data_IF_460472096857
#
_entry.id   IF_460472096857
#
_cell.length_a   1.000
_cell.length_b   1.000
_cell.length_c   1.000
_cell.angle_alpha   90.00
_cell.angle_beta   90.00
_cell.angle_gamma   90.00
#
_symmetry.space_group_name_H-M   'P 1'
#
loop_
_entity.id
_entity.type
_entity.pdbx_description
1 polymer ?
#
# COMPACT_ATOMS: atom_id res chain seq x y z
N UNK A 1 43.40 4.85 -15.59
CA UNK A 1 42.84 5.87 -13.88
C UNK A 1 41.40 5.01 -13.64
N UNK A 2 41.47 4.25 -12.87
CA UNK A 2 40.20 3.66 -12.25
C UNK A 2 39.74 4.02 -11.87
N UNK A 3 38.31 4.61 -11.89
CA UNK A 3 37.44 6.17 -11.33
C UNK A 3 36.97 4.89 -10.10
N UNK A 4 37.54 5.13 -8.87
CA UNK A 4 37.06 4.53 -7.72
C UNK A 4 35.76 5.12 -7.52
N UNK A 5 34.94 3.83 -8.13
CA UNK A 5 33.59 3.95 -7.38
C UNK A 5 33.33 4.73 -6.13
N UNK A 6 33.15 6.20 -5.46
CA UNK A 6 32.76 6.17 -4.30
C UNK A 6 30.80 5.38 -3.90
N UNK A 7 31.17 3.86 -3.30
CA UNK A 7 29.71 3.26 -2.66
C UNK A 7 29.43 4.21 -1.59
N UNK A 8 28.39 5.01 -2.46
CA UNK A 8 28.15 5.61 -1.30
C UNK A 8 26.60 4.61 -0.38
N UNK A 9 27.10 4.54 0.83
CA UNK A 9 26.75 3.76 1.52
C UNK A 9 26.04 3.92 2.39
N UNK A 10 24.65 3.35 2.05
CA UNK A 10 23.41 3.87 3.02
C UNK A 10 23.23 3.60 4.27
N UNK A 11 23.01 4.49 4.94
CA UNK A 11 23.39 4.37 6.85
C UNK A 11 21.77 3.61 7.49
N UNK A 12 21.93 2.33 7.64
CA UNK A 12 21.12 1.47 8.27
C UNK A 12 20.41 2.36 9.52
N UNK A 13 19.13 3.02 9.07
CA UNK A 13 18.50 3.81 10.22
C UNK A 13 17.18 3.24 10.28
N UNK A 14 16.72 2.24 10.10
CA UNK A 14 15.59 1.33 9.99
C UNK A 14 15.85 -0.37 10.46
N UNK A 15 15.45 -0.31 12.01
CA UNK A 15 14.70 -1.42 12.71
C UNK A 15 13.43 -2.53 12.08
N UNK A 16 13.75 -3.59 12.73
CA UNK A 16 12.57 -4.51 12.02
C UNK A 16 11.20 -3.55 11.89
N UNK A 17 11.13 -2.81 13.46
CA UNK A 17 9.42 -2.91 13.71
C UNK A 17 9.36 -1.62 12.47
N UNK A 18 10.13 -0.88 12.56
CA UNK A 18 9.79 0.08 11.33
C UNK A 18 9.51 -0.29 9.89
N UNK A 19 10.49 -1.00 9.63
CA UNK A 19 10.41 -1.92 8.47
C UNK A 19 9.08 -2.94 7.87
N UNK A 20 8.63 -3.36 9.11
CA UNK A 20 7.39 -3.80 9.02
C UNK A 20 6.35 -3.06 9.33
N UNK A 21 6.25 -1.93 10.21
CA UNK A 21 5.71 -0.84 9.88
C UNK A 21 5.01 -0.08 8.36
N UNK A 22 6.26 0.30 7.72
CA UNK A 22 6.71 0.82 6.20
C UNK A 22 5.67 -0.43 5.33
N UNK A 23 6.09 -1.54 5.52
CA UNK A 23 5.34 -2.59 4.40
C UNK A 23 3.62 -2.53 4.94
N UNK A 24 3.21 -2.89 6.47
CA UNK A 24 1.65 -2.66 7.01
C UNK A 24 1.06 -1.41 6.13
N UNK A 25 2.01 -0.40 6.56
CA UNK A 25 1.24 1.14 6.02
C UNK A 25 1.06 1.36 4.38
N UNK A 26 1.76 0.55 4.04
CA UNK A 26 1.78 1.26 2.45
C UNK A 26 0.86 -0.24 2.20
N UNK A 27 0.60 -1.43 2.56
CA UNK A 27 -0.98 -2.31 2.36
C UNK A 27 -2.01 -1.91 3.15
N UNK A 28 -2.34 -1.08 4.18
CA UNK A 28 -3.11 -0.44 4.82
C UNK A 28 -3.80 1.08 4.13
N UNK A 29 -3.39 1.62 3.74
CA UNK A 29 -3.43 2.83 2.46
C UNK A 29 -4.58 3.03 2.27
N UNK A 30 -4.72 3.79 1.81
CA UNK A 30 -5.91 4.14 1.02
C UNK A 30 -6.92 3.15 0.33
N UNK A 31 -6.66 2.19 0.18
CA UNK A 31 -7.53 0.80 -0.56
C UNK A 31 -8.15 0.55 0.25
N UNK A 32 -7.97 0.24 1.76
CA UNK A 32 -8.69 -0.57 2.26
C UNK A 32 -9.96 0.50 3.14
N UNK A 33 -10.17 2.32 2.89
CA UNK A 33 -10.77 2.91 3.15
C UNK A 33 -11.43 3.79 1.96
N UNK A 34 -11.05 3.64 0.98
CA UNK A 34 -11.29 3.98 -0.15
C UNK A 34 -11.87 2.92 -1.14
N UNK A 35 -11.12 1.84 -1.69
CA UNK A 35 -11.74 0.54 -2.89
C UNK A 35 -12.60 -0.18 -1.83
N UNK A 36 -12.43 -0.35 -0.47
CA UNK A 36 -13.25 -1.61 0.11
C UNK A 36 -14.77 -1.03 0.25
N UNK A 37 -15.25 0.16 0.42
CA UNK A 37 -16.72 1.07 0.17
C UNK A 37 -16.71 0.64 -1.86
N UNK A 38 -15.89 1.13 -2.34
CA UNK A 38 -16.39 0.90 -3.73
C UNK A 38 -16.42 -0.51 -4.35
N UNK A 39 -15.70 -1.14 -3.91
CA UNK A 39 -15.89 -2.94 -3.87
C UNK A 39 -17.23 -2.98 -3.17
N UNK A 40 -17.35 -2.93 -2.02
CA UNK A 40 -18.98 -3.30 -1.67
C UNK A 40 -20.05 -2.61 -2.19
N UNK A 41 -19.73 -1.40 -2.65
CA UNK A 41 -20.95 -1.07 -4.16
C UNK A 41 -21.28 -1.60 -4.77
N UNK A 42 -19.90 -2.14 -5.76
CA UNK A 42 -20.38 -2.92 -6.78
C UNK A 42 -20.48 -4.69 -7.22
N UNK A 43 -20.18 -5.39 -5.95
CA UNK A 43 -20.56 -6.96 -5.61
C UNK A 43 -21.36 -6.73 -4.49
N UNK A 44 -21.60 -5.82 -3.63
CA UNK A 44 -22.34 -6.06 -2.49
C UNK A 44 -22.00 -6.59 -1.28
N UNK A 45 -22.39 -7.97 -0.13
CA UNK A 45 -21.88 -8.77 1.01
C UNK A 45 -20.51 -9.56 0.24
N UNK A 46 -20.45 -10.27 -1.09
CA UNK A 46 -19.91 -10.59 -1.29
C UNK A 46 -18.46 -10.37 -1.89
N UNK A 47 -18.09 -8.66 -1.30
CA UNK A 47 -16.68 -8.16 -1.61
C UNK A 47 -15.67 -9.14 -0.92
N UNK A 48 -16.74 -9.31 0.60
CA UNK A 48 -15.61 -9.75 1.13
C UNK A 48 -14.68 -11.29 0.82
N UNK A 49 -15.31 -11.82 -0.04
CA UNK A 49 -14.88 -12.90 -0.69
C UNK A 49 -13.97 -12.77 -1.74
N UNK A 50 -13.95 -11.70 -2.67
CA UNK A 50 -12.97 -11.30 -3.62
C UNK A 50 -11.85 -10.72 -2.78
N UNK A 51 -12.09 -9.77 -1.66
CA UNK A 51 -10.79 -9.92 -0.50
C UNK A 51 -10.26 -11.24 -0.13
N UNK A 52 -10.86 -12.20 0.29
CA UNK A 52 -10.12 -13.49 0.64
C UNK A 52 -9.06 -14.13 -0.34
N UNK A 53 -10.02 -14.43 -1.44
CA UNK A 53 -9.53 -14.69 -2.54
C UNK A 53 -8.49 -14.43 -3.72
N UNK A 54 -8.49 -12.71 -3.04
CA UNK A 54 -7.45 -11.73 -3.70
C UNK A 54 -5.89 -11.79 -2.55
N UNK A 55 -6.21 -12.31 -1.59
CA UNK A 55 -5.34 -12.34 -0.17
C UNK A 55 -4.68 -13.98 -0.72
N UNK A 56 -5.08 -15.09 -0.97
CA UNK A 56 -4.66 -16.31 -1.89
C UNK A 56 -3.70 -16.09 -2.91
N UNK A 57 -4.01 -15.33 -3.15
CA UNK A 57 -3.17 -14.81 -4.94
C UNK A 57 -2.28 -14.20 -4.79
N UNK A 58 -2.31 -12.99 -3.87
CA UNK A 58 -1.23 -12.27 -3.45
C UNK A 58 -0.38 -13.06 -2.25
N UNK A 59 -0.10 -14.19 -1.68
CA UNK A 59 0.66 -15.09 -0.64
C UNK A 59 1.58 -15.70 -1.18
N UNK A 60 1.28 -16.46 -2.63
CA UNK A 60 3.19 -16.75 -2.72
C UNK A 60 3.41 -15.68 -3.76
N UNK A 61 2.79 -14.98 -4.33
CA UNK A 61 3.74 -13.73 -4.77
C UNK A 61 4.43 -12.72 -3.47
N UNK A 62 3.86 -12.53 -2.16
CA UNK A 62 4.63 -12.68 -1.22
C UNK A 62 5.68 -13.45 -0.65
N UNK A 63 5.81 -14.75 -0.62
CA UNK A 63 6.89 -15.57 -0.24
C UNK A 63 7.78 -15.75 -1.02
N UNK A 64 7.50 -15.31 -2.53
CA UNK A 64 8.48 -15.30 -3.33
C UNK A 64 9.44 -14.01 -2.77
N UNK A 65 9.05 -12.66 -3.04
CA UNK A 65 9.13 -11.74 -3.10
C UNK A 65 10.41 -12.13 -1.21
N UNK A 66 9.67 -12.37 -0.72
CA UNK A 66 10.11 -12.73 0.74
C UNK A 66 11.62 -13.71 0.96
N UNK A 67 11.92 -14.53 -0.06
CA UNK A 67 12.58 -15.43 -0.45
C UNK A 67 14.04 -14.81 -1.02
N UNK A 68 13.45 -13.67 -2.30
CA UNK A 68 13.91 -12.85 -2.71
C UNK A 68 15.01 -11.70 -2.37
N UNK A 69 14.25 -10.71 -1.14
CA UNK A 69 14.50 -10.15 -0.38
C UNK A 69 15.92 -10.51 0.53
N UNK A 70 15.32 -11.82 0.99
CA UNK A 70 16.68 -12.27 1.98
C UNK A 70 17.91 -13.13 1.40
N UNK A 71 17.47 -13.11 -0.07
CA UNK A 71 18.87 -13.99 -0.66
C UNK A 71 19.51 -13.03 -1.56
N UNK A 72 19.08 -11.62 -1.67
CA UNK A 72 19.57 -10.30 -2.39
C UNK A 72 19.55 -9.31 -1.88
N UNK A 73 20.33 -9.19 -0.40
CA UNK A 73 20.03 -7.86 0.08
C UNK A 73 20.45 -6.56 0.02
N UNK A 74 20.57 -6.02 -0.89
CA UNK A 74 20.94 -5.07 -2.03
C UNK A 74 19.59 -4.02 -2.32
N UNK A 75 19.97 -2.93 -2.00
CA UNK A 75 18.95 -1.85 -2.37
C UNK A 75 18.73 -1.70 -3.65
N UNK A 76 17.65 -1.80 -3.67
CA UNK A 76 16.87 -1.70 -5.49
C UNK A 76 15.90 -2.40 -5.84
N UNK A 77 15.22 -3.08 -4.68
CA UNK A 77 14.20 -3.53 -5.11
C UNK A 77 14.04 -5.03 -6.43
N UNK A 78 12.76 -4.59 -7.01
CA UNK A 78 12.50 -5.31 -8.05
C UNK A 78 13.40 -5.49 -9.53
N UNK A 79 14.53 -4.11 -9.62
CA UNK A 79 14.96 -3.83 -10.52
C UNK A 79 16.07 -4.48 -10.19
N UNK A 80 16.55 -4.75 -9.24
CA UNK A 80 17.48 -5.66 -8.48
C UNK A 80 17.36 -7.17 -8.98
N UNK A 81 16.12 -7.59 -8.59
CA UNK A 81 16.11 -9.16 -8.61
C UNK A 81 15.63 -9.64 -10.00
N UNK A 82 15.39 -8.61 -10.80
CA UNK A 82 15.20 -8.81 -12.57
C UNK A 82 16.71 -8.31 -13.60
N UNK A 83 16.80 -7.38 -12.74
CA UNK A 83 18.72 -7.54 -13.14
C UNK A 83 19.69 -8.79 -13.05
N UNK A 84 19.19 -9.14 -11.71
CA UNK A 84 20.44 -10.38 -11.59
C UNK A 84 19.73 -11.56 -12.44
N UNK A 85 18.38 -11.95 -12.23
CA UNK A 85 17.75 -13.12 -13.12
C UNK A 85 17.89 -13.31 -14.54
N UNK A 86 17.44 -11.92 -15.04
CA UNK A 86 17.66 -11.85 -16.41
C UNK A 86 18.58 -10.72 -17.48
N UNK A 87 19.32 -10.72 -17.01
CA UNK A 87 20.82 -9.52 -16.69
C UNK A 87 19.74 -7.75 -17.37
N UNK A 88 20.74 -7.17 -17.39
CA UNK A 88 20.88 -5.50 -17.13
C UNK A 88 19.41 -4.90 -18.60
N UNK A 89 19.18 -5.26 -19.37
CA UNK A 89 18.68 -5.04 -20.41
C UNK A 89 16.95 -4.99 -19.56
N UNK A 90 16.67 -6.28 -18.90
CA UNK A 90 15.25 -6.77 -18.26
C UNK A 90 14.89 -5.66 -17.18
N UNK A 91 16.46 -5.45 -16.64
CA UNK A 91 16.17 -4.79 -15.29
C UNK A 91 15.48 -3.14 -15.40
N UNK A 92 16.13 -2.55 -16.81
CA UNK A 92 16.20 -1.13 -16.98
C UNK A 92 14.58 -0.92 -17.49
N UNK A 93 14.05 -1.87 -17.61
CA UNK A 93 12.77 -1.97 -18.33
C UNK A 93 12.01 -1.56 -16.98
N UNK A 94 12.06 -2.51 -16.34
CA UNK A 94 11.06 -2.67 -15.09
C UNK A 94 11.57 -1.21 -14.15
N UNK A 95 12.31 -1.06 -14.20
CA UNK A 95 13.06 0.05 -13.07
C UNK A 95 12.08 1.47 -13.18
N UNK A 96 11.77 2.08 -14.46
CA UNK A 96 10.74 2.79 -14.59
C UNK A 96 9.52 2.32 -14.57
N UNK A 97 9.31 1.75 -14.74
CA UNK A 97 7.74 0.96 -14.37
C UNK A 97 7.73 1.19 -12.85
N UNK A 98 8.46 0.60 -12.33
CA UNK A 98 8.08 0.31 -11.06
C UNK A 98 8.01 1.66 -10.30
N UNK A 99 9.03 2.42 -10.48
CA UNK A 99 8.82 4.37 -9.89
C UNK A 99 7.33 4.81 -10.54
N UNK A 100 7.29 4.44 -11.81
CA UNK A 100 6.11 5.20 -12.16
C UNK A 100 4.48 4.59 -11.58
N UNK A 101 4.87 3.29 -10.81
CA UNK A 101 3.91 2.09 -10.16
C UNK A 101 3.76 3.01 -8.89
N UNK A 102 4.73 3.22 -8.06
CA UNK A 102 5.02 3.92 -7.04
C UNK A 102 4.21 5.68 -7.01
N UNK A 103 4.58 6.07 -7.72
CA UNK A 103 4.60 7.32 -7.86
C UNK A 103 2.54 7.39 -8.56
N UNK A 104 2.15 6.20 -9.11
CA UNK A 104 0.77 6.52 -9.16
C UNK A 104 0.25 6.46 -7.88
N UNK A 105 0.89 5.56 -7.20
CA UNK A 105 0.31 4.20 -6.23
C UNK A 105 0.45 5.91 -4.71
N UNK A 106 1.43 6.52 -5.00
CA UNK A 106 1.34 7.99 -4.59
C UNK A 106 0.27 8.81 -4.21
N UNK A 107 0.25 9.30 -5.96
CA UNK A 107 -1.06 10.05 -6.45
C UNK A 107 -2.29 9.61 -5.99
N UNK A 108 -2.63 8.41 -5.71
CA UNK A 108 -3.63 7.91 -5.48
C UNK A 108 -3.92 8.20 -4.38
N UNK A 109 -3.08 7.61 -2.87
CA UNK A 109 -3.06 8.18 -1.27
C UNK A 109 -3.15 9.52 -1.30
N UNK A 110 -2.35 10.71 -1.66
CA UNK A 110 -2.69 11.69 -1.68
C UNK A 110 -4.10 12.18 -1.72
N UNK A 111 -4.73 11.87 -2.79
CA UNK A 111 -5.96 11.84 -3.33
C UNK A 111 -7.17 11.90 -2.66
N UNK A 112 -6.62 10.66 -1.90
CA UNK A 112 -7.68 9.92 -1.02
C UNK A 112 -7.50 10.56 0.70
N UNK A 113 -6.75 11.12 0.89
CA UNK A 113 -6.23 12.02 1.94
C UNK A 113 -7.09 13.40 1.26
N UNK A 114 -6.75 13.92 0.46
CA UNK A 114 -7.50 15.11 0.26
C UNK A 114 -8.89 14.84 0.36
N UNK A 115 -10.09 13.84 0.07
CA UNK A 115 -11.30 14.09 0.55
C UNK A 115 -11.51 13.76 1.66
N UNK A 116 -10.31 13.18 2.28
CA UNK A 116 -10.97 12.67 3.77
C UNK A 116 -10.84 13.82 4.54
N UNK A 117 -9.47 14.88 3.90
CA UNK A 117 -9.22 16.19 5.00
C UNK A 117 -10.74 17.11 4.64
N UNK A 118 -11.16 16.88 3.15
CA UNK A 118 -12.02 18.08 3.09
C UNK A 118 -13.56 17.41 3.67
N UNK A 119 -13.73 16.35 4.42
CA UNK A 119 -14.83 16.19 5.45
C UNK A 119 -14.84 16.29 6.60
N UNK A 120 -13.44 17.43 6.98
CA UNK A 120 -13.18 17.80 8.72
C UNK A 120 -13.06 19.60 8.18
N UNK A 121 -12.44 20.24 7.33
CA UNK A 121 -12.44 21.23 6.40
C UNK A 121 -12.96 21.32 5.47
N UNK A 122 -13.88 22.35 4.99
CA UNK A 122 -14.39 22.57 3.87
C UNK A 122 -13.69 23.44 2.98
N UNK A 123 -12.47 22.59 2.64
CA UNK A 123 -11.71 22.68 1.47
C UNK A 123 -11.37 21.92 0.18
N UNK A 124 -11.23 22.76 -1.02
CA UNK A 124 -11.29 22.00 -2.13
C UNK A 124 -10.23 20.43 -1.84
N UNK A 125 -10.69 19.41 -2.04
CA UNK A 125 -9.88 18.00 -1.90
C UNK A 125 -8.31 17.64 -2.59
N UNK A 126 -8.16 18.78 -4.05
CA UNK A 126 -7.05 18.85 -4.88
C UNK A 126 -5.94 19.43 -3.74
N UNK A 127 -6.36 21.10 -3.32
CA UNK A 127 -5.89 21.51 -2.71
C UNK A 127 -5.13 21.00 -1.22
N UNK A 128 -5.93 20.51 -0.77
CA UNK A 128 -5.72 19.18 0.48
C UNK A 128 -4.70 17.91 0.05
N UNK A 129 -4.77 17.95 -1.02
CA UNK A 129 -3.78 16.20 -1.27
C UNK A 129 -2.33 17.30 -1.69
N UNK A 130 -2.45 18.13 -2.77
CA UNK A 130 -0.74 19.14 -2.45
C UNK A 130 -0.37 19.40 -1.62
N UNK A 131 -1.26 19.83 -0.85
CA UNK A 131 -0.76 20.18 0.66
C UNK A 131 0.09 19.56 1.26
N UNK A 132 -0.62 18.21 1.73
CA UNK A 132 -0.52 16.96 1.59
C UNK A 132 1.68 16.22 1.42
N UNK A 133 0.94 16.21 -0.34
CA UNK A 133 2.21 15.94 -0.71
C UNK A 133 3.41 16.53 -0.69
N UNK A 134 3.34 18.57 -0.21
CA UNK A 134 4.45 18.76 0.24
C UNK A 134 4.98 19.10 1.40
N UNK A 135 4.01 18.33 2.12
CA UNK A 135 4.47 18.30 3.70
C UNK A 135 5.45 16.70 3.78
N UNK A 136 4.68 15.61 3.15
CA UNK A 136 5.68 14.80 3.03
C UNK A 136 6.46 14.64 2.31
N UNK A 137 7.08 15.27 1.06
CA UNK A 137 8.28 15.64 0.85
C UNK A 137 9.42 16.16 1.73
N UNK A 138 8.96 17.46 2.47
CA UNK A 138 9.72 18.00 3.42
C UNK A 138 10.04 16.92 4.95
N UNK A 139 9.15 16.28 5.23
CA UNK A 139 9.62 15.39 5.87
C UNK A 139 10.40 14.33 5.22
N UNK A 140 10.08 13.84 4.27
CA UNK A 140 11.11 12.42 3.54
C UNK A 140 12.57 13.64 2.92
N UNK A 141 12.74 14.88 2.84
CA UNK A 141 14.31 15.42 2.81
C UNK A 141 14.93 15.52 4.33
N UNK A 142 13.68 15.91 5.58
CA UNK A 142 14.32 15.72 6.60
C UNK A 142 15.12 14.77 7.08
N UNK A 143 14.60 13.18 6.45
CA UNK A 143 15.48 12.16 6.87
C UNK A 143 14.43 10.89 7.11
N UNK A 144 15.07 9.28 6.77
CA UNK A 144 14.22 8.33 6.79
C UNK A 144 13.94 8.18 8.32
N UNK A 145 14.86 8.23 8.93
CA UNK A 145 14.94 7.67 10.36
C UNK A 145 13.24 8.32 11.01
N UNK A 146 13.23 9.60 10.87
CA UNK A 146 11.91 10.28 11.33
C UNK A 146 11.00 9.72 10.83
N UNK A 147 10.78 9.98 8.95
CA UNK A 147 9.58 9.11 8.79
C UNK A 147 9.53 7.61 9.04
N UNK A 148 10.51 6.84 9.16
CA UNK A 148 9.93 5.46 10.16
C UNK A 148 9.61 5.77 11.35
N UNK A 149 9.40 6.23 12.03
CA UNK A 149 9.21 6.52 13.52
C UNK A 149 8.37 6.37 13.37
N UNK A 150 7.82 8.01 12.21
CA UNK A 150 6.60 8.34 12.37
C UNK A 150 5.55 7.43 12.22
N UNK A 151 5.48 6.50 10.97
CA UNK A 151 5.15 5.30 10.88
C UNK A 151 4.69 4.23 10.94
N UNK A 152 5.67 4.09 12.04
CA UNK A 152 5.57 3.07 13.32
C UNK A 152 4.16 3.31 13.88
N UNK A 153 4.18 4.45 14.62
CA UNK A 153 3.09 5.09 15.57
C UNK A 153 2.25 5.45 15.09
N UNK A 154 2.10 5.72 13.55
CA UNK A 154 0.45 5.98 12.73
C UNK A 154 -0.11 4.54 12.31
N UNK A 155 0.60 3.53 12.13
CA UNK A 155 0.06 2.06 11.69
C UNK A 155 0.03 1.27 13.18
N UNK A 156 0.55 1.56 14.19
CA UNK A 156 0.23 1.50 15.44
C UNK A 156 -1.48 1.81 15.80
N UNK A 157 -1.50 3.11 15.67
CA UNK A 157 -2.96 4.11 15.59
C UNK A 157 -4.07 3.56 14.43
N UNK A 158 -3.19 3.34 13.68
CA UNK A 158 -4.43 2.50 12.53
C UNK A 158 -5.38 1.29 13.00
N UNK A 159 -4.13 -0.21 13.53
CA UNK A 159 -4.55 -0.96 14.09
C UNK A 159 -5.75 -0.78 15.14
N UNK A 160 -5.26 0.18 15.92
CA UNK A 160 -5.86 0.03 17.07
C UNK A 160 -7.60 0.67 16.51
N UNK A 161 -8.04 1.62 15.53
CA UNK A 161 -9.02 2.30 14.96
C UNK A 161 -9.70 1.30 14.23
N UNK A 162 -8.96 0.53 13.26
CA UNK A 162 -9.61 -0.61 12.91
C UNK A 162 -9.95 -1.51 13.55
N UNK A 163 -9.39 -2.62 14.80
CA UNK A 163 -9.36 -3.10 15.97
C UNK A 163 -11.29 -2.37 16.95
N UNK A 164 -11.58 -1.37 16.55
CA UNK A 164 -12.50 -0.38 17.43
C UNK A 164 -13.52 -0.14 16.51
N UNK A 165 -12.95 -0.35 15.17
CA UNK A 165 -14.37 -0.15 14.37
C UNK A 165 -15.04 -1.92 14.03
N UNK A 166 -14.00 -2.68 14.36
CA UNK A 166 -14.41 -4.42 13.83
C UNK A 166 -15.45 -4.34 15.22
N UNK A 167 -14.95 -4.34 16.32
CA UNK A 167 -15.51 -4.48 17.29
C UNK A 167 -16.77 -3.82 17.82
N UNK A 168 -17.06 -2.54 17.17
CA UNK A 168 -18.19 -1.37 17.51
C UNK A 168 -19.16 -2.26 16.23
N UNK A 169 -18.28 -2.44 15.01
CA UNK A 169 -19.54 -2.73 13.96
C UNK A 169 -20.07 -4.48 13.72
N UNK A 170 -19.47 -5.13 14.75
CA UNK A 170 -19.74 -6.55 14.80
C UNK A 170 -21.09 -6.85 15.87
N UNK A 171 -21.35 -5.56 17.02
CA UNK A 171 -22.50 -5.33 17.55
C UNK A 171 -23.92 -4.52 16.50
N UNK A 172 -23.49 -4.37 15.63
CA UNK A 172 -24.90 -3.49 14.50
C UNK A 172 -24.36 -4.33 13.26
N UNK A 173 -24.04 -5.72 12.97
CA UNK A 173 -24.69 -6.27 11.83
C UNK A 173 -25.79 -6.39 11.37
N UNK A 174 -26.65 -5.89 10.33
CA UNK A 174 -27.97 -6.44 10.29
C UNK A 174 -27.75 -7.64 9.03
N UNK A 175 -28.07 -8.91 9.41
CA UNK A 175 -28.35 -10.00 8.64
C UNK A 175 -29.02 -9.79 7.28
N UNK A 176 -29.70 -9.46 7.29
CA UNK A 176 -30.82 -8.83 5.98
C UNK A 176 -30.19 -8.55 5.22
N UNK A 177 -28.66 -7.25 5.30
CA UNK A 177 -28.00 -6.69 4.28
C UNK A 177 -27.46 -7.94 3.44
N UNK A 178 -26.79 -9.00 3.90
CA UNK A 178 -26.70 -9.81 3.04
C UNK A 178 -27.47 -11.00 2.31
N UNK A 179 -28.81 -10.79 2.17
CA UNK A 179 -29.19 -11.39 1.75
C UNK A 179 -29.97 -10.60 0.58
N UNK A 180 -30.04 -10.84 -0.65
CA UNK A 180 -28.68 -11.81 -1.25
C UNK A 180 -27.33 -11.75 -1.44
N UNK A 181 -26.65 -12.57 -1.01
CA UNK A 181 -24.95 -12.56 -0.96
C UNK A 181 -24.38 -11.86 -1.94
N UNK A 182 -24.86 -12.45 -3.20
CA UNK A 182 -23.97 -12.17 -4.55
C UNK A 182 -25.39 -11.57 -5.42
N UNK A 183 -25.87 -10.23 -5.23
CA UNK A 183 -26.43 -9.57 -6.07
C UNK A 183 -26.70 -9.65 -7.64
N UNK A 184 -25.09 -9.19 -7.93
CA UNK A 184 -24.61 -8.80 -9.22
C UNK A 184 -23.73 -10.25 -9.88
N UNK A 185 -23.93 -11.45 -9.07
CA UNK A 185 -23.11 -12.74 -9.53
C UNK A 185 -21.49 -13.08 -9.88
N UNK A 186 -21.23 -14.06 -9.57
CA UNK A 186 -20.14 -14.24 -9.96
C UNK A 186 -19.20 -13.93 -10.33
N UNK A 187 -19.20 -13.73 -11.69
CA UNK A 187 -18.33 -12.62 -12.69
C UNK A 187 -17.73 -11.42 -12.09
N UNK A 188 -18.87 -10.41 -11.39
CA UNK A 188 -18.72 -9.15 -10.64
C UNK A 188 -17.56 -9.68 -9.48
N UNK A 189 -17.79 -10.61 -8.89
CA UNK A 189 -16.89 -11.40 -7.81
C UNK A 189 -15.70 -11.31 -8.41
N UNK A 190 -15.46 -12.28 -9.10
CA UNK A 190 -14.07 -12.68 -9.64
C UNK A 190 -13.60 -11.66 -10.34
N UNK A 191 -14.60 -10.13 -10.80
CA UNK A 191 -13.31 -8.91 -11.88
C UNK A 191 -12.98 -8.48 -10.74
N UNK A 192 -13.41 -8.05 -9.65
CA UNK A 192 -12.88 -7.16 -8.73
C UNK A 192 -11.42 -7.42 -8.30
N UNK A 193 -11.49 -9.38 -7.95
CA UNK A 193 -9.89 -9.68 -7.70
C UNK A 193 -8.62 -9.03 -8.32
N UNK A 194 -9.07 -8.60 -10.03
CA UNK A 194 -8.17 -8.14 -10.39
C UNK A 194 -8.15 -9.03 -11.97
N UNK A 195 -8.87 -10.46 -11.82
CA UNK A 195 -8.60 -11.53 -12.95
C UNK A 195 -9.09 -10.94 -14.25
#
# INVERSE_FOLDING_TARGET
>A
MEEKKEQIHLIRELGLIEALAIGLGSMLSAGIFVLSANAAERVGPAASLSFIFAGFICLPTALVLSELATAIPKAGGSFTFISRAFGPLAGSIVGPGNWLGLTFFAAFNLHAFGHYLSYFIPINPLLGAIFAGIIFIFLNYRGTRITGLLQKYIVIFLLVILIIFIYLGFNKVDTNLYKPFIPYGWGVVIGIIGL
#
